data_IF_003628615052
#
_entry.id   IF_003628615052
#
_cell.length_a   1.000
_cell.length_b   1.000
_cell.length_c   1.000
_cell.angle_alpha   90.00
_cell.angle_beta   90.00
_cell.angle_gamma   90.00
#
_symmetry.space_group_name_H-M   'P 1'
#
loop_
_entity.id
_entity.type
_entity.pdbx_description
1 polymer ?
#
# COMPACT_ATOMS: atom_id res chain seq x y z
N UNK A 1 9.89 8.54 20.94
CA UNK A 1 9.38 8.50 19.68
C UNK A 1 9.68 9.74 19.29
N UNK A 2 10.77 9.66 17.96
CA UNK A 2 10.90 10.76 17.38
C UNK A 2 9.58 11.37 16.07
N UNK A 3 9.18 12.32 16.28
CA UNK A 3 7.87 12.37 15.91
C UNK A 3 8.39 13.56 14.79
N UNK A 4 9.94 14.05 14.70
CA UNK A 4 10.46 14.29 13.22
C UNK A 4 10.29 13.89 12.08
N UNK A 5 11.19 12.54 12.85
CA UNK A 5 11.77 11.10 11.81
C UNK A 5 10.26 10.74 11.34
N UNK A 6 9.35 10.13 12.18
CA UNK A 6 7.67 10.12 11.88
C UNK A 6 7.45 10.21 10.59
N UNK A 7 7.44 11.76 10.78
CA UNK A 7 6.81 12.69 9.52
C UNK A 7 7.26 12.67 8.58
N UNK A 8 8.72 12.32 8.41
CA UNK A 8 9.99 12.38 7.11
C UNK A 8 9.07 10.93 6.49
N UNK A 9 8.68 9.93 7.06
CA UNK A 9 8.64 8.76 6.96
C UNK A 9 7.00 8.53 6.81
N UNK A 10 5.80 8.67 7.18
CA UNK A 10 5.11 9.35 6.63
C UNK A 10 4.45 10.05 5.21
N UNK A 11 5.69 11.30 5.10
CA UNK A 11 5.58 12.21 3.77
C UNK A 11 5.75 11.16 2.64
N UNK A 12 6.91 10.68 2.92
CA UNK A 12 7.36 9.45 1.95
C UNK A 12 6.57 8.33 1.51
N UNK A 13 5.58 7.93 2.20
CA UNK A 13 4.74 6.86 2.53
C UNK A 13 3.43 7.11 1.62
N UNK A 14 3.14 8.52 2.20
CA UNK A 14 2.18 8.91 1.36
C UNK A 14 2.44 9.45 -0.11
N UNK A 15 3.37 9.62 -0.45
CA UNK A 15 3.91 9.85 -1.79
C UNK A 15 4.03 8.76 -2.37
N UNK A 16 4.16 7.23 -1.86
CA UNK A 16 4.27 6.47 -2.75
C UNK A 16 2.95 5.27 -2.66
N UNK A 17 2.54 5.98 -1.57
CA UNK A 17 0.75 5.32 -1.85
C UNK A 17 -0.02 5.81 -2.84
N UNK A 18 0.22 7.30 -3.21
CA UNK A 18 -0.78 7.94 -3.83
C UNK A 18 -0.29 7.79 -5.24
N UNK A 19 0.85 7.51 -5.72
CA UNK A 19 1.37 7.14 -6.83
C UNK A 19 0.85 5.48 -7.72
N UNK A 20 0.28 4.84 -6.66
CA UNK A 20 -0.28 3.70 -7.19
C UNK A 20 -1.75 3.79 -6.87
N UNK A 21 -2.62 4.55 -6.20
CA UNK A 21 -3.89 4.66 -6.24
C UNK A 21 -4.13 4.16 -4.75
N UNK A 22 -3.74 4.01 -3.78
CA UNK A 22 -3.64 3.11 -2.50
C UNK A 22 -4.49 4.15 -1.40
N UNK A 23 -5.41 4.75 -1.98
CA UNK A 23 -6.74 5.69 -1.36
C UNK A 23 -6.45 5.32 0.41
N UNK A 24 -7.04 4.47 0.50
CA UNK A 24 -7.20 3.46 2.25
C UNK A 24 -5.84 3.91 2.61
N UNK A 25 -4.85 3.57 2.60
CA UNK A 25 -3.60 3.62 2.76
C UNK A 25 -2.91 5.13 2.80
N UNK A 26 -3.21 6.07 1.92
CA UNK A 26 -2.83 7.32 2.10
C UNK A 26 -3.76 8.03 2.84
N UNK A 27 -5.18 7.71 2.98
CA UNK A 27 -6.14 8.51 4.27
C UNK A 27 -5.43 8.04 5.78
N UNK A 28 -5.31 6.77 6.03
CA UNK A 28 -4.52 6.67 6.89
C UNK A 28 -3.16 7.37 7.52
N UNK A 29 -2.25 7.27 7.06
CA UNK A 29 -1.53 8.21 6.85
C UNK A 29 -1.38 9.95 7.11
N UNK A 30 -2.61 10.57 6.38
CA UNK A 30 -2.78 11.77 6.48
C UNK A 30 -3.39 12.12 8.43
N UNK A 31 -4.40 11.20 8.19
CA UNK A 31 -4.61 10.99 10.28
C UNK A 31 -3.55 10.67 10.75
N UNK A 32 -2.44 9.78 10.63
CA UNK A 32 -1.38 9.35 11.33
C UNK A 32 -0.47 10.96 11.36
N UNK A 33 -0.49 11.46 10.15
CA UNK A 33 0.86 12.49 10.32
C UNK A 33 -0.12 14.50 11.22
N UNK A 34 -1.17 14.14 11.38
CA UNK A 34 -2.25 15.26 12.58
C UNK A 34 -1.77 14.61 13.50
N UNK A 35 -2.13 13.61 13.93
CA UNK A 35 -1.62 12.45 15.48
C UNK A 35 -0.22 12.91 15.63
N UNK A 36 0.87 12.46 14.59
CA UNK A 36 2.26 12.80 15.31
C UNK A 36 2.70 14.28 15.25
N UNK A 37 1.72 15.39 14.53
CA UNK A 37 1.90 16.75 14.86
C UNK A 37 1.52 16.94 16.17
N UNK A 38 0.34 16.48 16.14
CA UNK A 38 -0.13 17.17 18.32
C UNK A 38 0.82 16.36 18.89
N UNK A 39 1.95 15.78 18.31
CA UNK A 39 2.60 15.06 19.68
C UNK A 39 1.27 13.72 20.34
N UNK A 40 0.21 13.04 19.49
CA UNK A 40 -0.76 12.84 20.60
C UNK A 40 -0.05 10.94 20.23
N UNK A 41 0.06 10.24 21.06
CA UNK A 41 1.12 9.24 21.51
C UNK A 41 -0.24 8.18 20.56
N UNK A 42 -1.57 8.59 22.07
CA UNK A 42 -2.07 6.84 22.00
C UNK A 42 -2.70 7.38 20.33
N UNK A 43 -3.08 8.20 19.52
CA UNK A 43 -3.44 8.25 17.94
C UNK A 43 -2.62 8.09 17.48
N UNK A 44 -1.03 8.25 17.47
CA UNK A 44 -0.40 7.90 16.48
C UNK A 44 -0.21 6.20 16.81
N UNK A 45 -0.44 4.99 18.02
CA UNK A 45 -0.22 3.69 17.15
C UNK A 45 -1.70 3.44 17.24
N UNK A 46 -2.99 4.20 17.04
CA UNK A 46 -3.83 3.49 17.00
C UNK A 46 -3.81 4.11 15.18
N UNK A 47 -3.29 4.75 14.87
CA UNK A 47 -3.14 5.10 13.61
C UNK A 47 -1.76 4.24 12.52
N UNK A 48 -1.11 3.52 13.72
CA UNK A 48 0.20 2.82 13.04
C UNK A 48 -0.75 0.78 12.98
N UNK A 49 -1.63 0.44 13.97
CA UNK A 49 -2.53 -0.67 13.61
C UNK A 49 -3.30 -0.14 12.37
N UNK A 50 -3.95 0.69 11.90
CA UNK A 50 -4.87 0.69 10.95
C UNK A 50 -4.27 1.31 9.66
N UNK A 51 -2.74 1.37 9.66
CA UNK A 51 -1.94 1.33 8.82
C UNK A 51 -1.25 -0.05 8.15
N UNK A 52 -0.88 -0.67 9.11
CA UNK A 52 -0.69 -2.28 9.05
C UNK A 52 -1.73 -2.75 8.23
N UNK A 53 -3.22 -2.70 9.07
CA UNK A 53 -4.23 -3.73 8.62
C UNK A 53 -4.56 -3.14 7.11
N UNK A 54 -4.14 -1.71 6.61
CA UNK A 54 -5.28 -1.56 5.17
C UNK A 54 -3.68 -1.63 4.48
N UNK A 55 -2.79 -1.56 4.65
CA UNK A 55 -1.20 -2.30 3.57
C UNK A 55 -1.73 -3.23 4.00
N UNK A 56 -1.80 -4.60 4.53
CA UNK A 56 -2.03 -5.65 4.43
C UNK A 56 -3.29 -6.52 3.68
N UNK A 57 -4.15 -5.25 3.72
CA UNK A 57 -5.19 -5.52 3.13
C UNK A 57 -5.32 -5.49 1.75
N UNK A 58 -4.13 -4.04 1.17
CA UNK A 58 -3.94 -4.16 -0.17
C UNK A 58 -2.61 -5.01 -0.68
N UNK A 59 -1.85 -5.34 0.09
CA UNK A 59 -1.05 -6.00 -0.51
C UNK A 59 -1.85 -7.69 -0.88
N UNK A 60 -2.16 -7.91 0.02
CA UNK A 60 -3.41 -9.19 -0.44
C UNK A 60 -3.87 -9.18 -1.60
N UNK A 61 -5.17 -8.11 -1.79
CA UNK A 61 -6.11 -8.04 -3.09
C UNK A 61 -4.74 -7.65 -4.11
N UNK A 62 -3.84 -7.03 -4.25
CA UNK A 62 -2.81 -7.22 -5.29
C UNK A 62 -2.30 -7.94 -5.88
N UNK A 63 -1.83 -9.00 -4.64
CA UNK A 63 -0.88 -10.71 -4.86
C UNK A 63 -2.57 -11.09 -5.71
N UNK A 64 -3.64 -11.27 -5.04
CA UNK A 64 -4.97 -11.89 -5.55
C UNK A 64 -4.98 -11.59 -7.08
N UNK A 65 -5.16 -10.60 -7.62
CA UNK A 65 -4.94 -9.80 -9.00
C UNK A 65 -3.93 -10.09 -9.70
N UNK A 66 -2.54 -10.06 -9.22
CA UNK A 66 -1.23 -10.51 -10.40
C UNK A 66 -1.04 -12.02 -10.74
N UNK A 67 -1.66 -13.00 -9.46
CA UNK A 67 -2.34 -14.60 -9.74
C UNK A 67 -2.77 -14.42 -10.69
N UNK A 68 -4.19 -14.14 -10.61
CA UNK A 68 -5.02 -14.08 -12.03
C UNK A 68 -4.71 -13.44 -13.23
N UNK A 69 -3.78 -12.45 -12.92
CA UNK A 69 -3.64 -11.71 -14.89
C UNK A 69 -2.07 -12.70 -15.06
N UNK A 70 -1.40 -13.28 -14.12
CA UNK A 70 -0.42 -14.27 -14.41
C UNK A 70 -1.10 -15.74 -15.55
N UNK A 71 -2.52 -16.13 -14.74
CA UNK A 71 -2.77 -17.36 -14.94
C UNK A 71 -3.26 -16.88 -16.55
N UNK A 72 -3.95 -15.99 -16.30
CA UNK A 72 -4.82 -15.32 -17.48
C UNK A 72 -3.37 -15.31 -19.13
N UNK A 73 -2.37 -14.68 -18.61
CA UNK A 73 -1.13 -14.56 -19.62
C UNK A 73 -0.93 -16.10 -20.06
N UNK A 74 -0.71 -17.14 -19.29
CA UNK A 74 -0.15 -18.23 -19.49
C UNK A 74 -1.33 -18.85 -20.04
N UNK A 75 -2.83 -18.71 -20.06
CA UNK A 75 -3.53 -19.49 -20.57
C UNK A 75 -3.77 -18.73 -21.75
N UNK A 76 -3.21 -17.50 -22.16
CA UNK A 76 -3.31 -17.02 -23.44
C UNK A 76 -2.20 -17.56 -24.39
N UNK A 77 -1.60 -17.44 -23.66
CA UNK A 77 0.36 -17.87 -24.66
C UNK A 77 -0.37 -20.19 -25.31
N UNK A 78 -1.14 -20.56 -24.23
CA UNK A 78 -1.54 -21.99 -24.89
C UNK A 78 -2.40 -21.80 -25.78
N UNK A 79 -3.12 -20.78 -25.94
CA UNK A 79 -4.12 -20.68 -27.34
C UNK A 79 -3.23 -20.21 -29.10
N UNK A 80 -2.05 -19.53 -28.39
CA UNK A 80 -1.20 -19.20 -29.93
C UNK A 80 0.25 -20.15 -29.52
N UNK A 81 0.19 -21.02 -30.39
CA UNK A 81 1.49 -21.50 -29.65
C UNK A 81 2.54 -20.84 -31.00
N UNK A 82 3.67 -20.24 -30.11
CA UNK A 82 4.84 -19.71 -30.88
C UNK A 82 5.07 -20.57 -32.10
N UNK A 83 4.94 -19.99 -33.28
CA UNK A 83 5.55 -20.66 -34.31
C UNK A 83 7.21 -20.09 -34.64
N UNK A 84 7.98 -20.62 -34.46
CA UNK A 84 9.37 -20.33 -34.37
C UNK A 84 9.76 -21.00 -35.76
N UNK A 85 10.01 -20.24 -36.65
CA UNK A 85 10.61 -20.02 -38.10
C UNK A 85 11.89 -19.84 -37.78
#
# INVERSE_FOLDING_TARGET
>A
MDYKKMGIDLNQFMGSSSSIGAKRVTNVCIAFRVATEQNNRAGCFRALEMLEHEYCYLKNKLHELFQIEQQRALAAGVRYPVQNE
#
